data_IF_073955793280
#
_entry.id   IF_073955793280
#
_cell.length_a   1.000
_cell.length_b   1.000
_cell.length_c   1.000
_cell.angle_alpha   90.00
_cell.angle_beta   90.00
_cell.angle_gamma   90.00
#
_symmetry.space_group_name_H-M   'P 1'
#
loop_
_entity.id
_entity.type
_entity.pdbx_description
1 polymer ?
#
# COMPACT_ATOMS: atom_id res chain seq x y z
N UNK A 1 -19.19 -43.50 -39.44
CA UNK A 1 -19.98 -42.87 -38.94
C UNK A 1 -21.02 -43.70 -38.09
N UNK A 2 -20.73 -43.69 -36.51
CA UNK A 2 -20.68 -42.66 -35.39
C UNK A 2 -19.94 -43.58 -34.62
N UNK A 3 -19.18 -42.56 -33.55
CA UNK A 3 -17.93 -42.94 -32.69
C UNK A 3 -19.10 -43.29 -31.50
N UNK A 4 -19.22 -44.40 -30.43
CA UNK A 4 -19.46 -44.24 -29.49
C UNK A 4 -18.53 -44.34 -28.24
N UNK A 5 -17.64 -42.91 -27.75
CA UNK A 5 -16.96 -42.82 -27.43
C UNK A 5 -17.84 -42.74 -25.69
N UNK A 6 -17.47 -43.90 -25.55
CA UNK A 6 -18.31 -44.10 -24.00
C UNK A 6 -16.98 -43.16 -23.06
N UNK A 7 -17.66 -42.48 -22.53
CA UNK A 7 -16.99 -41.16 -21.46
C UNK A 7 -17.19 -42.26 -20.01
N UNK A 8 -16.01 -42.64 -19.80
CA UNK A 8 -16.64 -43.54 -18.33
C UNK A 8 -16.09 -42.34 -17.32
N UNK A 9 -16.55 -41.44 -16.21
CA UNK A 9 -16.49 -40.62 -15.95
C UNK A 9 -17.14 -41.06 -14.74
N UNK A 10 -15.81 -41.84 -13.70
CA UNK A 10 -16.62 -41.96 -12.51
C UNK A 10 -16.35 -40.49 -11.25
N UNK A 11 -17.39 -40.91 -10.64
CA UNK A 11 -17.59 -39.54 -10.05
C UNK A 11 -17.22 -39.12 -8.68
N UNK A 12 -15.86 -38.03 -8.75
CA UNK A 12 -15.05 -37.42 -7.73
C UNK A 12 -16.00 -37.41 -6.52
N UNK A 13 -15.76 -38.04 -5.83
CA UNK A 13 -16.24 -38.16 -3.87
C UNK A 13 -15.90 -37.48 -3.17
N UNK A 14 -15.59 -35.99 -3.16
CA UNK A 14 -14.99 -35.40 -2.07
C UNK A 14 -15.93 -35.56 -1.01
N UNK A 15 -15.27 -36.69 -0.46
CA UNK A 15 -15.41 -36.39 1.45
C UNK A 15 -15.11 -35.19 2.09
N UNK A 16 -15.70 -34.28 2.54
CA UNK A 16 -16.08 -33.41 3.24
C UNK A 16 -16.03 -33.74 4.51
N UNK A 17 -14.64 -34.04 4.79
CA UNK A 17 -15.21 -34.54 6.49
C UNK A 17 -15.34 -33.12 7.18
N UNK A 18 -16.06 -33.30 7.96
CA UNK A 18 -16.72 -32.09 9.23
C UNK A 18 -15.64 -32.09 9.80
N UNK A 19 -14.93 -30.72 10.06
CA UNK A 19 -13.80 -30.52 10.87
C UNK A 19 -14.85 -30.10 12.41
N UNK A 20 -14.05 -31.35 13.06
CA UNK A 20 -14.91 -31.15 14.50
C UNK A 20 -14.22 -29.14 15.09
N UNK A 21 -14.72 -29.28 15.78
CA UNK A 21 -14.61 -27.74 16.60
C UNK A 21 -12.92 -27.19 16.63
N UNK A 22 -12.70 -25.74 16.58
CA UNK A 22 -10.81 -25.95 16.70
C UNK A 22 -11.08 -25.88 17.96
N UNK A 23 -10.26 -26.92 18.16
CA UNK A 23 -9.65 -26.74 20.09
C UNK A 23 -8.67 -25.26 20.31
N UNK A 24 -9.24 -24.49 21.19
CA UNK A 24 -8.73 -23.59 21.74
C UNK A 24 -6.98 -23.75 21.59
N UNK A 25 -5.90 -22.80 20.91
CA UNK A 25 -4.45 -22.73 20.24
C UNK A 25 -4.59 -21.48 21.29
N UNK A 26 -3.49 -21.97 22.34
CA UNK A 26 -2.97 -20.47 23.27
C UNK A 26 -2.01 -19.68 22.10
N UNK A 27 -2.96 -18.55 22.26
CA UNK A 27 -2.01 -17.32 21.63
C UNK A 27 -0.78 -16.84 21.69
N UNK A 28 -0.03 -18.17 20.95
CA UNK A 28 1.63 -17.52 20.60
C UNK A 28 1.65 -16.06 20.25
N UNK A 29 2.19 -15.29 20.71
CA UNK A 29 2.95 -13.81 20.66
C UNK A 29 2.66 -13.63 19.26
N UNK A 30 1.82 -12.80 18.85
CA UNK A 30 1.34 -11.85 17.50
C UNK A 30 3.00 -11.03 17.35
N UNK A 31 3.66 -10.97 16.35
CA UNK A 31 4.60 -9.91 16.24
C UNK A 31 3.39 -8.88 15.58
N UNK A 32 3.99 -7.29 15.90
CA UNK A 32 3.47 -6.12 15.53
C UNK A 32 2.74 -6.03 14.44
N UNK A 33 3.51 -6.75 13.23
CA UNK A 33 3.15 -6.29 12.21
C UNK A 33 1.34 -7.09 11.95
N UNK A 34 1.03 -8.09 12.42
CA UNK A 34 0.19 -8.77 11.88
C UNK A 34 -1.29 -8.24 13.01
N UNK A 35 -0.74 -7.56 13.82
CA UNK A 35 -1.69 -6.38 14.88
C UNK A 35 -2.53 -5.46 13.05
N UNK A 36 -1.70 -4.41 12.63
CA UNK A 36 -2.42 -3.52 11.93
C UNK A 36 -3.10 -4.17 11.23
N UNK A 37 -2.97 -5.61 10.34
CA UNK A 37 -3.44 -5.91 8.91
C UNK A 37 -5.48 -6.43 9.77
N UNK A 38 -5.39 -6.56 10.97
CA UNK A 38 -6.71 -6.74 11.76
C UNK A 38 -7.33 -5.75 11.91
N UNK A 39 -6.87 -4.82 12.49
CA UNK A 39 -7.52 -3.53 12.51
C UNK A 39 -8.00 -2.49 11.25
N UNK A 40 -7.60 -3.28 10.45
CA UNK A 40 -8.61 -2.31 8.80
C UNK A 40 -9.61 -3.30 8.45
N UNK A 41 -9.62 -4.96 8.73
CA UNK A 41 -10.88 -5.21 8.45
C UNK A 41 -12.47 -4.87 8.81
N UNK A 42 -12.18 -4.08 10.18
CA UNK A 42 -13.51 -4.34 11.11
C UNK A 42 -13.75 -2.48 11.56
N UNK A 43 -12.98 -1.76 10.74
CA UNK A 43 -13.59 -0.18 10.53
C UNK A 43 -14.27 -0.53 9.45
N UNK A 44 -15.84 -0.14 9.45
CA UNK A 44 -16.29 -0.03 8.36
C UNK A 44 -17.23 1.54 7.93
N UNK A 45 -16.06 2.09 9.48
CA UNK A 45 -16.13 3.72 8.82
C UNK A 45 -14.71 4.38 8.27
N UNK A 46 -15.13 5.26 7.53
CA UNK A 46 -14.18 5.87 6.54
C UNK A 46 -12.89 6.31 7.38
N UNK A 47 -12.03 5.65 7.32
CA UNK A 47 -11.13 6.15 8.09
C UNK A 47 -10.70 7.49 7.11
N UNK A 48 -10.67 8.61 8.09
CA UNK A 48 -9.60 9.72 7.40
C UNK A 48 -8.37 9.45 7.78
N UNK A 49 -7.54 9.40 6.47
CA UNK A 49 -6.32 9.20 6.02
C UNK A 49 -5.21 10.44 6.52
N UNK A 50 -4.29 10.47 7.31
CA UNK A 50 -3.80 11.40 8.14
C UNK A 50 -3.55 11.96 6.67
N UNK A 51 -3.68 13.25 6.24
CA UNK A 51 -2.78 14.02 5.20
C UNK A 51 -1.65 14.42 5.75
N UNK A 52 -0.74 15.17 4.57
CA UNK A 52 0.84 15.31 4.77
C UNK A 52 0.30 16.69 5.14
N UNK A 53 1.39 17.29 6.32
CA UNK A 53 1.42 18.76 6.80
C UNK A 53 1.70 19.70 5.76
N UNK A 54 0.83 20.81 5.81
CA UNK A 54 0.53 21.33 4.45
C UNK A 54 2.15 22.45 4.90
N UNK A 55 2.94 22.65 5.23
CA UNK A 55 3.89 23.54 5.58
C UNK A 55 5.39 22.15 4.89
N UNK A 56 5.55 20.78 5.06
CA UNK A 56 6.02 20.11 4.49
C UNK A 56 5.90 19.95 2.77
N UNK A 57 4.05 20.04 2.47
CA UNK A 57 4.05 20.13 1.01
C UNK A 57 4.88 21.30 0.62
N UNK A 58 4.43 22.66 1.07
CA UNK A 58 4.58 23.61 0.61
C UNK A 58 6.91 23.96 0.45
N UNK A 59 7.22 23.11 1.37
CA UNK A 59 8.60 23.18 1.59
C UNK A 59 9.62 22.21 0.26
N UNK A 60 8.75 21.19 0.10
CA UNK A 60 8.91 20.15 -0.86
C UNK A 60 8.49 20.93 -2.20
N UNK A 61 7.61 21.72 -2.59
CA UNK A 61 7.31 22.43 -3.74
C UNK A 61 8.38 23.32 -3.97
N UNK A 62 8.54 24.36 -3.24
CA UNK A 62 9.90 25.29 -3.20
C UNK A 62 10.95 24.82 -3.30
N UNK A 63 11.61 23.60 -2.71
CA UNK A 63 12.40 22.64 -2.85
C UNK A 63 12.80 22.20 -4.25
N UNK A 64 11.14 21.91 -4.74
CA UNK A 64 11.73 21.22 -6.78
C UNK A 64 11.86 22.59 -7.33
N UNK A 65 11.06 23.51 -7.41
CA UNK A 65 10.86 25.25 -7.56
C UNK A 65 12.77 25.27 -7.43
N UNK A 66 13.22 25.84 -6.57
CA UNK A 66 14.50 25.97 -6.43
C UNK A 66 15.89 25.46 -7.27
N UNK A 67 15.19 24.16 -7.71
CA UNK A 67 16.26 23.60 -8.27
C UNK A 67 15.67 23.17 -10.23
N UNK A 68 15.02 23.79 -10.63
CA UNK A 68 14.33 23.63 -11.63
C UNK A 68 13.91 22.31 -12.13
N UNK A 69 13.65 21.56 -11.41
CA UNK A 69 12.92 20.37 -11.92
C UNK A 69 11.35 20.31 -12.13
N UNK A 70 11.20 19.30 -13.19
CA UNK A 70 9.93 19.03 -13.34
C UNK A 70 9.49 18.15 -12.33
N UNK A 71 8.34 17.83 -11.91
CA UNK A 71 8.08 16.24 -11.18
C UNK A 71 8.25 15.14 -12.30
N UNK A 72 8.32 15.22 -12.84
CA UNK A 72 8.89 13.94 -14.04
C UNK A 72 10.29 13.46 -14.01
N UNK A 73 11.06 14.28 -13.88
CA UNK A 73 12.73 14.58 -13.40
C UNK A 73 13.08 13.74 -12.13
N UNK A 74 11.81 14.40 -11.31
CA UNK A 74 12.14 13.99 -9.74
C UNK A 74 11.58 12.44 -9.90
N UNK A 75 10.65 12.11 -10.01
CA UNK A 75 9.55 10.92 -10.00
C UNK A 75 10.86 9.94 -10.97
N UNK A 76 11.79 10.10 -11.91
CA UNK A 76 12.57 9.49 -12.42
C UNK A 76 14.12 8.94 -11.94
N UNK A 77 14.38 9.81 -10.48
CA UNK A 77 15.62 10.38 -9.89
C UNK A 77 14.88 9.33 -8.50
N UNK A 78 13.73 8.93 -8.49
CA UNK A 78 13.30 8.25 -7.13
C UNK A 78 12.77 7.25 -7.30
N UNK A 79 12.59 6.85 -8.41
CA UNK A 79 11.77 5.58 -9.20
C UNK A 79 10.39 5.39 -9.19
N UNK A 80 10.05 6.64 -8.50
CA UNK A 80 8.62 6.58 -8.54
C UNK A 80 7.61 7.42 -10.02
N UNK A 81 6.00 6.88 -9.55
CA UNK A 81 5.31 7.12 -10.59
C UNK A 81 5.28 9.07 -10.69
N UNK A 82 5.18 10.04 -11.71
CA UNK A 82 5.02 11.82 -11.26
C UNK A 82 4.02 11.69 -10.98
N UNK A 83 2.64 10.75 -10.66
CA UNK A 83 1.63 11.07 -10.20
C UNK A 83 1.46 11.23 -8.46
N UNK A 84 2.39 10.69 -7.91
CA UNK A 84 2.77 10.40 -6.78
C UNK A 84 3.23 11.65 -6.39
N UNK A 85 4.15 12.52 -7.23
CA UNK A 85 4.64 13.77 -6.54
C UNK A 85 3.60 14.89 -6.70
N UNK A 86 2.67 14.67 -7.48
CA UNK A 86 1.76 15.54 -7.81
C UNK A 86 0.86 15.52 -6.77
N UNK A 87 0.45 14.44 -6.17
CA UNK A 87 -0.57 13.96 -5.00
C UNK A 87 0.23 14.76 -3.84
N UNK A 88 1.53 14.32 -3.74
CA UNK A 88 2.28 15.08 -2.75
C UNK A 88 1.64 16.65 -2.75
N UNK A 89 2.21 17.17 -3.99
CA UNK A 89 1.94 18.83 -3.72
C UNK A 89 0.53 19.29 -3.75
N UNK A 90 -0.57 18.51 -4.60
CA UNK A 90 -1.81 18.65 -3.96
C UNK A 90 -2.63 18.27 -2.94
N UNK A 91 -0.94 18.05 -1.79
CA UNK A 91 -2.06 17.19 -0.47
C UNK A 91 -2.87 16.32 -0.51
N UNK A 92 -3.13 15.10 -1.61
CA UNK A 92 -3.68 13.99 -1.90
C UNK A 92 -2.78 12.71 -1.70
N UNK A 93 -1.73 12.84 -1.32
CA UNK A 93 -0.74 11.57 -0.60
C UNK A 93 -1.01 11.35 0.53
N UNK A 94 -1.41 10.61 1.33
CA UNK A 94 -1.16 9.56 2.77
C UNK A 94 0.08 10.17 2.94
N UNK A 95 0.18 10.89 4.52
CA UNK A 95 1.61 10.82 5.44
C UNK A 95 2.53 10.09 5.01
N UNK A 96 3.46 10.21 4.43
CA UNK A 96 4.33 9.56 4.18
C UNK A 96 5.67 10.54 4.43
N UNK A 97 6.06 10.38 5.52
CA UNK A 97 7.46 11.03 5.52
C UNK A 97 8.76 10.33 5.06
N UNK A 98 8.42 9.27 5.23
CA UNK A 98 9.82 8.55 4.71
C UNK A 98 9.95 8.94 3.24
N UNK A 99 9.31 8.98 2.36
CA UNK A 99 9.09 9.45 1.07
C UNK A 99 9.30 11.04 0.46
N UNK A 100 9.03 11.73 1.71
CA UNK A 100 9.56 12.98 1.70
C UNK A 100 10.36 13.80 1.85
N UNK A 101 11.08 12.70 2.86
CA UNK A 101 12.43 13.03 3.44
C UNK A 101 13.42 12.61 2.16
N UNK A 102 12.69 11.10 1.40
CA UNK A 102 13.91 10.74 0.38
C UNK A 102 13.40 11.94 -0.68
N UNK A 103 12.88 12.53 -1.00
CA UNK A 103 12.32 13.59 -1.85
C UNK A 103 13.44 14.68 -1.98
N UNK A 104 13.05 15.08 -0.45
CA UNK A 104 13.93 16.38 -0.44
C UNK A 104 15.82 16.08 -0.25
N UNK A 105 16.15 14.18 0.23
CA UNK A 105 17.07 14.50 0.03
C UNK A 105 17.67 14.06 -1.55
N UNK A 106 16.93 13.88 -2.57
CA UNK A 106 16.87 13.51 -4.18
C UNK A 106 17.18 14.98 -4.83
N UNK A 107 17.07 16.16 -4.11
CA UNK A 107 16.53 17.54 -4.38
C UNK A 107 17.85 18.14 -3.45
N UNK A 108 18.24 17.78 -2.85
CA UNK A 108 19.89 18.44 -2.07
C UNK A 108 19.63 19.34 -1.03
N UNK A 109 17.84 19.02 -0.34
CA UNK A 109 17.80 20.15 0.89
C UNK A 109 17.41 18.86 2.23
N UNK A 110 16.77 19.85 2.98
CA UNK A 110 16.48 18.45 4.49
C UNK A 110 14.75 19.50 4.62
N UNK A 111 14.01 19.06 5.27
CA UNK A 111 12.83 18.90 5.69
C UNK A 111 12.47 19.61 7.04
N UNK A 112 12.15 20.94 7.45
CA UNK A 112 12.10 21.30 8.99
C UNK A 112 10.57 20.87 9.03
N UNK A 113 10.71 20.31 10.18
CA UNK A 113 9.75 19.95 11.23
C UNK A 113 8.70 21.36 11.25
#
# INVERSE_FOLDING_TARGET
>A
MQDTNMQDWSPMVLNSKKSDAPEKVPQKNLTSEQKKTIELTNNTDAQKSDMMPRDIVKQLTALRASRNKTQKEVAILLNITPKIIQDIESNRYPRDMKLAQRIAKALGGTLKK
#
